data_IF_706752597163
#
_entry.id   IF_706752597163
#
_cell.length_a   1.000
_cell.length_b   1.000
_cell.length_c   1.000
_cell.angle_alpha   90.00
_cell.angle_beta   90.00
_cell.angle_gamma   90.00
#
_symmetry.space_group_name_H-M   'P 1'
#
loop_
_entity.id
_entity.type
_entity.pdbx_description
1 polymer ?
#
# COMPACT_ATOMS: atom_id res chain seq x y z
N UNK A 1 -30.99 0.19 -1.10
CA UNK A 1 -30.24 0.58 -2.57
C UNK A 1 -28.97 1.22 -2.03
N UNK A 2 -28.95 2.15 -1.08
CA UNK A 2 -27.57 3.24 -0.47
C UNK A 2 -25.87 2.30 -0.68
N UNK A 3 -25.99 0.82 -0.27
CA UNK A 3 -25.03 0.31 -0.18
C UNK A 3 -24.16 0.19 -1.27
N UNK A 4 -24.75 -0.32 -1.91
CA UNK A 4 -24.01 -0.72 -3.28
C UNK A 4 -23.35 0.67 -4.13
N UNK A 5 -24.46 1.75 -4.25
CA UNK A 5 -23.96 3.22 -4.71
C UNK A 5 -22.76 3.48 -3.89
N UNK A 6 -22.92 3.87 -2.33
CA UNK A 6 -21.29 4.55 -1.60
C UNK A 6 -20.20 3.49 -2.16
N UNK A 7 -20.42 2.59 -2.35
CA UNK A 7 -19.02 1.39 -2.61
C UNK A 7 -18.97 1.84 -4.07
N UNK A 8 -19.68 1.85 -4.97
CA UNK A 8 -19.37 2.33 -6.73
C UNK A 8 -18.75 3.60 -6.76
N UNK A 9 -19.48 4.76 -6.04
CA UNK A 9 -18.60 5.98 -5.83
C UNK A 9 -17.42 5.78 -5.25
N UNK A 10 -16.96 5.30 -3.78
CA UNK A 10 -15.42 5.20 -3.48
C UNK A 10 -14.65 4.61 -4.56
N UNK A 11 -15.09 3.32 -5.36
CA UNK A 11 -14.21 2.94 -6.13
C UNK A 11 -13.79 3.93 -7.46
N UNK A 12 -14.73 4.65 -7.89
CA UNK A 12 -14.89 5.77 -9.36
C UNK A 12 -13.36 7.00 -8.15
N UNK A 13 -13.64 6.95 -7.23
CA UNK A 13 -12.80 8.01 -5.94
C UNK A 13 -11.42 7.61 -6.29
N UNK A 14 -11.33 5.96 -6.00
CA UNK A 14 -10.15 5.73 -5.98
C UNK A 14 -9.32 5.10 -7.24
N UNK A 15 -9.78 5.78 -8.48
CA UNK A 15 -9.37 5.02 -9.69
C UNK A 15 -9.09 6.60 -10.19
N UNK A 16 -9.82 7.49 -10.05
CA UNK A 16 -9.71 9.13 -10.53
C UNK A 16 -8.43 9.42 -9.97
N UNK A 17 -8.44 9.50 -8.46
CA UNK A 17 -7.21 9.90 -7.55
C UNK A 17 -6.04 9.37 -7.70
N UNK A 18 -5.81 7.96 -8.32
CA UNK A 18 -4.82 7.39 -9.03
C UNK A 18 -4.37 7.98 -10.12
N UNK A 19 -5.32 7.89 -11.07
CA UNK A 19 -5.21 7.96 -12.29
C UNK A 19 -4.62 9.85 -12.13
N UNK A 20 -5.00 11.07 -11.37
CA UNK A 20 -4.71 12.57 -11.01
C UNK A 20 -3.48 12.13 -10.24
N UNK A 21 -3.09 11.11 -9.54
CA UNK A 21 -1.87 11.34 -8.83
C UNK A 21 -0.93 11.17 -10.03
N UNK A 22 -0.99 9.67 -10.68
CA UNK A 22 0.10 9.20 -11.67
C UNK A 22 0.27 10.46 -12.59
N UNK A 23 -0.81 11.20 -13.36
CA UNK A 23 -0.32 11.87 -14.20
C UNK A 23 -0.08 13.64 -13.79
N UNK A 24 0.16 14.02 -12.43
CA UNK A 24 0.65 14.80 -11.59
C UNK A 24 1.97 14.38 -11.80
N UNK A 25 2.61 13.36 -11.37
CA UNK A 25 4.01 12.94 -11.06
C UNK A 25 4.44 12.84 -12.28
N UNK A 26 4.05 11.87 -13.15
CA UNK A 26 4.42 12.04 -14.48
C UNK A 26 4.61 13.84 -15.23
N UNK A 27 3.90 14.20 -14.84
CA UNK A 27 4.47 15.79 -15.46
C UNK A 27 5.38 16.75 -14.79
N UNK A 28 5.27 15.88 -13.39
CA UNK A 28 6.92 17.13 -12.60
C UNK A 28 8.04 16.24 -12.74
N UNK A 29 8.29 15.13 -13.11
CA UNK A 29 9.25 13.98 -12.62
C UNK A 29 9.92 13.93 -14.34
N UNK A 30 9.06 13.73 -15.43
CA UNK A 30 9.51 13.25 -17.17
C UNK A 30 9.72 12.18 -16.70
N UNK A 31 9.87 10.95 -16.60
CA UNK A 31 10.44 9.42 -16.46
C UNK A 31 9.51 8.44 -16.04
N UNK A 32 9.01 7.88 -16.83
CA UNK A 32 8.02 6.81 -16.80
C UNK A 32 8.30 6.30 -15.35
N UNK A 33 9.55 5.61 -15.27
CA UNK A 33 9.42 4.82 -13.98
C UNK A 33 8.52 5.24 -12.56
N UNK A 34 8.23 6.33 -12.59
CA UNK A 34 7.96 7.26 -11.98
C UNK A 34 6.27 6.33 -11.63
N UNK A 35 5.35 6.19 -13.04
CA UNK A 35 4.07 5.20 -13.09
C UNK A 35 4.71 3.76 -12.04
N UNK A 36 5.72 3.08 -12.53
CA UNK A 36 5.96 1.54 -11.89
C UNK A 36 6.15 2.48 -9.97
N UNK A 37 6.01 3.16 -9.52
CA UNK A 37 6.68 4.00 -8.26
C UNK A 37 4.98 4.00 -7.72
N UNK A 38 4.07 4.66 -8.51
CA UNK A 38 2.65 4.68 -8.32
C UNK A 38 1.82 3.30 -8.19
N UNK A 39 2.41 2.63 -9.23
CA UNK A 39 1.61 1.41 -9.27
C UNK A 39 2.43 0.40 -8.08
N UNK A 40 3.62 0.58 -8.08
CA UNK A 40 3.87 -0.02 -6.32
C UNK A 40 3.43 0.48 -5.10
N UNK A 41 2.64 1.95 -5.04
CA UNK A 41 2.22 2.46 -4.08
C UNK A 41 0.07 1.76 -3.90
N UNK A 42 -0.02 1.43 -5.36
CA UNK A 42 -1.22 1.00 -5.73
C UNK A 42 -1.50 -0.12 -4.67
N UNK A 43 -0.30 -0.87 -5.23
CA UNK A 43 -0.09 -2.68 -4.73
C UNK A 43 0.09 -2.68 -3.38
N UNK A 44 0.74 -1.82 -2.55
CA UNK A 44 0.90 -1.59 -1.18
C UNK A 44 -0.47 -1.15 -0.50
N UNK A 45 -1.05 -0.33 -0.98
CA UNK A 45 -3.15 0.08 -0.25
C UNK A 45 -3.72 -1.09 -0.63
N UNK A 46 -3.44 -1.71 -1.65
CA UNK A 46 -4.35 -3.08 -1.93
C UNK A 46 -4.05 -4.16 -0.62
N UNK A 47 -3.04 -4.10 -0.58
CA UNK A 47 -2.69 -4.72 0.28
C UNK A 47 -3.09 -5.20 1.98
N UNK A 48 -3.42 -3.40 2.29
CA UNK A 48 -4.05 -3.25 3.46
C UNK A 48 -6.00 -3.34 3.05
N UNK A 49 -6.25 -2.91 2.55
CA UNK A 49 -7.42 -3.32 1.74
C UNK A 49 -7.80 -4.77 2.14
N UNK A 50 -7.03 -5.46 1.49
CA UNK A 50 -7.41 -7.24 0.69
C UNK A 50 -7.15 -7.76 2.33
N UNK A 51 -6.02 -7.55 3.23
CA UNK A 51 -6.01 -7.83 4.57
C UNK A 51 -7.12 -7.52 5.63
N UNK A 52 -7.83 -6.27 5.26
CA UNK A 52 -8.97 -5.98 5.78
C UNK A 52 -10.27 -7.14 5.68
N UNK A 53 -10.15 -6.73 4.70
CA UNK A 53 -11.12 -7.46 3.83
C UNK A 53 -11.46 -9.19 4.17
N UNK A 54 -10.16 -9.61 4.67
CA UNK A 54 -10.17 -10.99 4.47
C UNK A 54 -10.38 -11.41 5.96
N UNK A 55 -10.27 -10.25 6.83
CA UNK A 55 -10.93 -10.13 8.47
C UNK A 55 -12.16 -9.89 8.69
N UNK A 56 -13.24 -9.60 7.19
CA UNK A 56 -14.46 -9.00 7.75
C UNK A 56 -14.52 -7.37 7.76
N UNK A 57 -13.63 -6.89 7.97
CA UNK A 57 -13.48 -5.42 8.15
C UNK A 57 -14.69 -4.62 7.39
N UNK A 58 -15.06 -3.25 7.49
CA UNK A 58 -15.40 -2.77 6.50
C UNK A 58 -14.23 -1.70 6.13
N UNK A 59 -13.81 -2.18 5.13
CA UNK A 59 -12.52 -1.29 4.21
C UNK A 59 -13.39 -0.68 2.90
N UNK A 60 -12.83 0.11 2.62
CA UNK A 60 -13.01 1.09 1.62
C UNK A 60 -11.56 1.26 0.80
N UNK A 61 -12.13 1.27 -0.36
CA UNK A 61 -11.12 1.61 -1.71
C UNK A 61 -9.86 2.38 -1.31
N UNK A 62 -8.40 2.18 -1.42
CA UNK A 62 -7.71 3.32 -1.19
C UNK A 62 -8.10 4.82 -1.96
N UNK A 63 -7.78 5.55 -1.63
CA UNK A 63 -7.68 7.56 -1.97
C UNK A 63 -6.02 7.77 -2.15
N UNK A 64 -5.70 8.24 -3.33
CA UNK A 64 -4.24 8.85 -3.94
C UNK A 64 -4.36 10.17 -3.52
N UNK A 65 -3.53 10.40 -2.50
CA UNK A 65 -2.77 11.84 -2.60
C UNK A 65 -1.10 12.45 -3.67
N UNK A 66 -1.71 13.20 -4.29
CA UNK A 66 -0.17 13.65 -4.82
C UNK A 66 0.66 14.53 -4.12
N UNK A 67 1.89 14.45 -3.36
CA UNK A 67 2.47 15.55 -2.66
C UNK A 67 3.62 15.71 -3.54
N UNK A 68 4.26 17.12 -3.40
CA UNK A 68 5.29 17.30 -4.19
C UNK A 68 6.52 16.30 -4.10
N UNK A 69 6.73 16.10 -2.93
CA UNK A 69 8.25 15.39 -2.22
C UNK A 69 7.68 13.73 -2.32
N UNK A 70 6.11 13.37 -2.11
CA UNK A 70 6.11 11.96 -1.67
C UNK A 70 4.68 11.89 -1.97
N UNK A 71 4.02 10.65 -2.79
CA UNK A 71 2.73 10.73 -2.79
C UNK A 71 2.22 9.49 -1.81
N UNK A 72 1.49 9.62 -1.41
CA UNK A 72 0.32 8.57 -0.72
C UNK A 72 -0.87 8.29 -0.89
N UNK A 73 -0.63 7.03 -0.02
CA UNK A 73 -2.41 6.38 -0.24
C UNK A 73 -3.06 6.30 0.91
N UNK A 74 -4.41 6.01 1.22
CA UNK A 74 -4.71 6.15 2.20
C UNK A 74 -6.15 4.73 2.21
N UNK A 75 -5.66 3.60 3.02
CA UNK A 75 -6.90 2.80 3.14
C UNK A 75 -7.63 2.54 4.17
N UNK A 76 -8.93 3.69 4.13
CA UNK A 76 -9.46 3.43 5.60
C UNK A 76 -10.04 1.90 5.78
N UNK A 77 -9.86 1.81 7.28
CA UNK A 77 -10.47 0.47 7.52
C UNK A 77 -11.31 0.48 8.76
N UNK A 78 -12.54 -0.08 9.13
CA UNK A 78 -13.42 0.31 10.21
C UNK A 78 -13.38 -0.90 10.70
N UNK A 79 -14.05 -1.10 11.90
CA UNK A 79 -15.08 -2.32 12.76
C UNK A 79 -13.66 -3.13 12.69
N UNK A 80 -12.29 -2.96 12.33
CA UNK A 80 -11.54 -4.10 12.86
C UNK A 80 -10.94 -4.35 14.30
N UNK A 81 -10.93 -5.63 14.83
CA UNK A 81 -10.44 -6.21 15.91
C UNK A 81 -9.06 -6.31 16.53
N UNK A 82 -8.46 -5.27 17.31
CA UNK A 82 -7.66 -5.21 17.99
C UNK A 82 -6.33 -6.25 17.70
N UNK A 83 -6.68 -7.44 17.54
CA UNK A 83 -5.57 -8.28 17.26
C UNK A 83 -5.29 -9.14 15.60
N UNK A 84 -6.02 -8.32 14.63
CA UNK A 84 -5.82 -8.61 13.71
C UNK A 84 -4.91 -6.79 12.97
N UNK A 85 -5.11 -6.11 13.68
CA UNK A 85 -4.88 -4.42 13.21
C UNK A 85 -3.54 -4.85 12.66
N UNK A 86 -2.23 -5.23 13.68
CA UNK A 86 -0.91 -5.65 13.39
C UNK A 86 -0.85 -6.05 12.03
N UNK A 87 -1.53 -7.20 11.69
CA UNK A 87 -1.82 -8.01 10.46
C UNK A 87 -1.94 -7.14 9.35
N UNK A 88 -2.89 -6.13 9.85
CA UNK A 88 -3.34 -5.62 8.49
C UNK A 88 -2.09 -4.18 8.03
N UNK A 89 -1.47 -4.10 9.14
CA UNK A 89 -0.55 -3.03 9.18
C UNK A 89 0.49 -3.63 8.05
N UNK A 90 0.80 -4.97 8.31
CA UNK A 90 2.27 -5.40 7.66
C UNK A 90 1.82 -6.07 6.37
N UNK A 91 0.23 -6.27 5.96
CA UNK A 91 -0.09 -6.61 4.34
C UNK A 91 0.26 -5.88 3.49
N UNK A 92 0.41 -4.56 3.60
CA UNK A 92 0.68 -3.54 2.63
C UNK A 92 2.15 -3.37 1.97
N UNK A 93 3.17 -3.69 3.19
CA UNK A 93 4.91 -3.93 2.46
C UNK A 93 4.94 -5.11 2.35
N UNK A 94 4.30 -6.21 2.70
CA UNK A 94 4.60 -7.66 2.72
C UNK A 94 4.03 -7.85 1.11
N UNK A 95 2.71 -6.99 0.44
CA UNK A 95 2.58 -7.02 -0.92
C UNK A 95 3.27 -6.83 -1.74
N UNK A 96 3.75 -5.14 -1.58
CA UNK A 96 4.62 -4.42 -2.13
C UNK A 96 5.66 -5.22 -2.39
N UNK A 97 6.33 -6.03 -1.39
CA UNK A 97 7.77 -6.14 -1.54
C UNK A 97 7.79 -7.82 -2.29
N UNK A 98 6.75 -8.10 -2.57
CA UNK A 98 6.76 -9.56 -3.11
C UNK A 98 6.63 -9.13 -4.40
N UNK A 99 5.15 -8.19 -4.50
CA UNK A 99 5.42 -7.29 -6.10
C UNK A 99 6.83 -6.81 -6.82
N UNK A 100 7.86 -6.30 -5.90
CA UNK A 100 8.74 -6.02 -7.09
C UNK A 100 9.62 -7.07 -7.20
N UNK A 101 10.15 -8.41 -5.51
CA UNK A 101 10.95 -9.47 -5.88
C UNK A 101 9.92 -9.92 -7.46
N UNK A 102 8.91 -10.10 -7.35
CA UNK A 102 8.71 -10.61 -8.78
C UNK A 102 9.05 -10.33 -9.87
N UNK A 103 8.66 -9.21 -10.04
CA UNK A 103 9.65 -8.06 -11.00
C UNK A 103 10.80 -7.90 -11.61
N UNK A 104 11.62 -8.17 -9.96
CA UNK A 104 13.20 -8.24 -10.10
C UNK A 104 13.31 -9.29 -10.99
N UNK A 105 12.81 -10.97 -10.36
CA UNK A 105 12.95 -12.18 -11.17
C UNK A 105 12.41 -12.28 -12.76
N UNK A 106 11.21 -11.33 -13.14
CA UNK A 106 11.01 -11.25 -14.31
C UNK A 106 11.97 -10.39 -15.13
N UNK A 107 12.35 -9.07 -14.49
CA UNK A 107 13.58 -8.57 -15.18
C UNK A 107 14.59 -9.06 -15.52
N UNK A 108 15.27 -10.08 -14.71
CA UNK A 108 16.75 -11.17 -14.74
C UNK A 108 16.19 -11.66 -16.36
N UNK A 109 14.51 -12.12 -16.81
CA UNK A 109 14.70 -12.37 -17.92
C UNK A 109 14.68 -11.49 -19.29
N UNK A 110 14.35 -10.39 -18.99
CA UNK A 110 13.29 -9.53 -20.30
C UNK A 110 14.64 -8.43 -19.96
N UNK A 111 15.37 -7.75 -18.67
CA UNK A 111 15.67 -6.84 -18.66
C UNK A 111 14.88 -5.55 -18.91
N UNK A 112 13.74 -4.67 -18.55
CA UNK A 112 12.88 -3.83 -19.15
C UNK A 112 13.33 -2.77 -18.16
N UNK A 113 13.50 -2.83 -17.17
CA UNK A 113 14.08 -2.00 -16.02
C UNK A 113 15.66 -1.84 -15.48
N UNK A 114 16.38 -0.93 -14.61
CA UNK A 114 17.26 -0.98 -14.19
C UNK A 114 17.27 -2.06 -13.16
N UNK A 115 18.08 -3.13 -12.55
CA UNK A 115 17.86 -3.28 -11.66
C UNK A 115 18.27 -2.43 -10.37
N UNK A 116 19.35 -1.46 -9.95
CA UNK A 116 19.34 -0.74 -9.56
C UNK A 116 17.84 0.07 -8.97
N UNK A 117 17.19 0.21 -9.87
CA UNK A 117 15.56 1.01 -9.65
C UNK A 117 15.08 -0.08 -8.54
N UNK A 118 15.04 -1.14 -9.12
CA UNK A 118 14.39 -1.98 -8.68
C UNK A 118 14.60 -2.63 -7.26
N UNK A 119 15.92 -2.38 -7.00
CA UNK A 119 16.61 -2.43 -5.17
C UNK A 119 16.57 -1.45 -4.44
N UNK A 120 16.44 -0.09 -5.42
CA UNK A 120 15.73 1.17 -4.55
C UNK A 120 14.47 0.99 -4.06
N UNK A 121 13.64 0.53 -4.88
CA UNK A 121 12.18 0.59 -4.36
C UNK A 121 11.84 -0.36 -3.55
N UNK A 122 12.86 -1.74 -2.94
CA UNK A 122 12.67 -3.03 -2.33
C UNK A 122 13.13 -2.49 -0.94
N UNK A 123 14.42 -1.79 -1.00
CA UNK A 123 14.92 -1.44 0.10
C UNK A 123 14.34 0.29 0.34
N UNK A 124 13.45 0.92 0.10
CA UNK A 124 12.38 1.92 0.45
C UNK A 124 11.06 1.55 1.18
N UNK A 125 10.71 0.16 0.47
CA UNK A 125 9.79 -0.84 1.27
C UNK A 125 10.32 -1.21 2.51
N UNK A 126 11.23 -1.73 2.40
CA UNK A 126 11.65 -2.32 3.77
C UNK A 126 12.18 -0.90 4.74
N UNK A 127 12.61 0.07 4.03
CA UNK A 127 12.93 1.07 5.27
C UNK A 127 11.89 2.33 5.87
N UNK A 128 11.31 2.48 4.80
CA UNK A 128 9.74 3.09 5.45
C UNK A 128 8.65 2.80 5.73
N UNK A 129 8.02 1.64 5.33
CA UNK A 129 7.52 0.83 6.13
C UNK A 129 7.50 -0.33 6.66
N UNK A 130 8.07 -1.57 6.53
CA UNK A 130 8.44 -2.38 8.03
C UNK A 130 9.18 -1.55 9.00
N UNK A 131 9.88 -0.84 9.03
CA UNK A 131 10.69 0.07 10.10
C UNK A 131 9.88 1.13 10.49
N UNK A 132 9.70 1.85 9.10
CA UNK A 132 9.25 3.18 9.67
C UNK A 132 7.62 3.03 10.24
N UNK A 133 6.74 3.12 9.18
CA UNK A 133 5.18 4.13 9.59
C UNK A 133 4.56 2.46 10.02
N UNK A 134 4.30 1.54 9.17
CA UNK A 134 3.79 0.42 9.08
C UNK A 134 4.40 -0.51 10.09
N UNK A 135 5.33 -0.64 10.19
CA UNK A 135 6.30 -1.20 11.39
C UNK A 135 6.00 -0.92 12.64
N UNK A 136 6.32 0.02 12.46
CA UNK A 136 5.43 0.99 14.16
C UNK A 136 4.18 0.68 14.23
N UNK A 137 3.55 0.71 13.68
CA UNK A 137 1.80 0.59 13.81
C UNK A 137 1.86 -1.27 14.39
N UNK A 138 2.45 -2.37 13.24
CA UNK A 138 2.25 -3.66 13.69
C UNK A 138 3.12 -3.95 14.97
N UNK A 139 4.33 -3.01 15.70
CA UNK A 139 5.06 -3.17 17.00
C UNK A 139 4.05 -2.99 17.67
N UNK A 140 3.41 -1.72 17.63
CA UNK A 140 2.26 -1.36 18.66
C UNK A 140 1.30 -2.62 19.19
N UNK A 141 0.68 -2.81 17.90
CA UNK A 141 0.02 -3.67 18.39
C UNK A 141 -0.16 -5.10 18.52
N UNK A 142 1.02 -5.68 18.11
CA UNK A 142 1.58 -6.43 18.99
C UNK A 142 1.96 -6.69 20.30
N UNK A 143 2.35 -5.59 20.75
CA UNK A 143 2.60 -5.43 22.28
C UNK A 143 1.86 -5.06 23.24
N UNK A 144 -0.17 -4.41 22.49
CA UNK A 144 -0.88 -4.58 23.10
C UNK A 144 -1.73 -5.65 23.29
N UNK A 145 -1.53 -6.62 22.24
CA UNK A 145 -2.52 -8.39 22.60
C UNK A 145 -1.74 -8.71 23.43
N UNK A 146 0.03 -8.76 23.30
CA UNK A 146 0.80 -9.44 24.56
C UNK A 146 0.39 -9.28 26.05
N UNK A 147 -0.16 -7.91 26.48
CA UNK A 147 -0.07 -7.39 27.30
C UNK A 147 -1.18 -7.89 27.86
N UNK A 148 -2.46 -7.89 26.73
CA UNK A 148 -4.10 -8.42 27.38
C UNK A 148 -3.98 -9.80 27.49
N UNK A 149 -3.01 -10.98 27.19
CA UNK A 149 -2.81 -12.53 27.33
C UNK A 149 -2.17 -12.28 28.02
N UNK A 150 -1.71 -11.88 29.21
CA UNK A 150 -0.77 -12.05 30.48
C UNK A 150 -1.70 -11.39 31.83
N UNK A 151 -2.91 -10.64 31.85
CA UNK A 151 -3.59 -10.26 32.42
C UNK A 151 -4.78 -11.10 32.83
#
# INVERSE_FOLDING_TARGET
>A
MNFKIKKLNRLAISIVSFAAMSAINYTIIHNPIVLLSCFILLIHELGHYIMAKHYKANAQFPIFIPLIIASVGITQVFDLEDQYKSNVALAGPLLASCFIICLMLFNFLYKLFSTKFLLLFLTSEILLNYIGLDGKKYRKFKQNNLSVSFS
#
